data_IF_247548163852
#
_entry.id   IF_247548163852
#
_cell.length_a   1.000
_cell.length_b   1.000
_cell.length_c   1.000
_cell.angle_alpha   90.00
_cell.angle_beta   90.00
_cell.angle_gamma   90.00
#
_symmetry.space_group_name_H-M   'P 1'
#
loop_
_entity.id
_entity.type
_entity.pdbx_description
1 polymer ?
#
# COMPACT_ATOMS: atom_id res chain seq x y z
N UNK A 1 10.03 -26.89 -9.74
CA UNK A 1 9.76 -26.50 -9.13
C UNK A 1 9.18 -25.90 -8.46
N UNK A 2 9.26 -25.29 -8.45
CA UNK A 2 9.17 -24.15 -8.43
C UNK A 2 9.20 -23.60 -7.64
N UNK A 3 8.78 -23.33 -7.40
CA UNK A 3 8.52 -22.91 -6.23
C UNK A 3 8.89 -21.86 -5.91
N UNK A 4 8.88 -21.63 -5.96
CA UNK A 4 8.57 -20.97 -5.39
C UNK A 4 8.77 -19.87 -5.45
N UNK A 5 8.08 -19.69 -5.20
CA UNK A 5 7.49 -18.95 -4.59
C UNK A 5 6.79 -18.34 -3.58
N UNK A 6 6.73 -19.26 -4.10
CA UNK A 6 5.94 -18.99 -2.99
C UNK A 6 6.21 -18.41 -1.68
N UNK A 7 7.50 -18.52 -2.08
CA UNK A 7 7.66 -17.88 -0.82
C UNK A 7 7.70 -16.86 -0.85
N UNK A 8 8.04 -15.94 -1.55
CA UNK A 8 7.61 -14.65 -1.40
C UNK A 8 6.11 -14.33 -1.10
N UNK A 9 5.63 -13.36 -0.37
CA UNK A 9 4.39 -12.91 0.18
C UNK A 9 3.55 -12.23 -1.30
N UNK A 10 3.11 -12.93 -1.77
CA UNK A 10 1.90 -12.06 -2.92
C UNK A 10 1.07 -11.36 -2.36
N UNK A 11 0.96 -10.31 -2.94
CA UNK A 11 -0.34 -9.48 -2.75
C UNK A 11 -1.59 -10.23 -2.19
N UNK A 12 -1.99 -11.18 -2.79
CA UNK A 12 -3.00 -11.92 -2.38
C UNK A 12 -2.75 -12.83 -0.81
N UNK A 13 -1.82 -12.76 -0.55
CA UNK A 13 -1.38 -13.52 1.31
C UNK A 13 -1.27 -12.26 1.53
N UNK A 14 -0.64 -11.15 1.10
CA UNK A 14 -0.94 -9.76 1.72
C UNK A 14 -2.17 -9.09 2.46
N UNK A 15 -3.08 -9.61 1.25
CA UNK A 15 -4.80 -9.02 1.45
C UNK A 15 -5.41 -9.75 2.80
N UNK A 16 -4.49 -10.49 3.09
CA UNK A 16 -5.69 -11.82 4.65
C UNK A 16 -4.52 -11.45 5.33
N UNK A 17 -3.64 -10.36 5.54
CA UNK A 17 -2.84 -10.26 6.78
C UNK A 17 -3.54 -9.18 7.01
N UNK A 18 -3.56 -8.88 8.40
CA UNK A 18 -3.62 -7.41 9.34
C UNK A 18 -2.16 -6.70 9.41
N UNK A 19 -2.43 -5.45 8.45
CA UNK A 19 -1.40 -4.70 8.61
C UNK A 19 -1.47 -3.81 9.94
N UNK A 20 -0.04 -4.20 10.23
CA UNK A 20 0.51 -3.48 11.43
C UNK A 20 -0.08 -1.82 12.08
N UNK A 21 -0.29 -1.22 10.79
CA UNK A 21 -0.38 0.48 11.34
C UNK A 21 -2.36 0.67 10.56
N UNK A 22 -2.83 -0.58 10.11
CA UNK A 22 -4.18 -0.31 9.56
C UNK A 22 -4.48 0.01 8.18
N UNK A 23 -3.18 0.17 7.70
CA UNK A 23 -3.34 0.60 6.14
C UNK A 23 -3.47 -1.26 5.34
N UNK A 24 -2.59 -0.90 3.98
CA UNK A 24 -2.81 -1.97 3.39
C UNK A 24 -1.37 -2.48 2.67
N UNK A 25 -0.90 -3.86 2.85
CA UNK A 25 0.30 -4.08 2.40
C UNK A 25 0.44 -4.25 1.03
N UNK A 26 1.04 -4.05 0.14
CA UNK A 26 1.79 -4.31 -1.09
C UNK A 26 3.66 -5.09 -0.96
N UNK A 27 3.74 -5.90 -1.92
CA UNK A 27 4.85 -6.21 -2.53
C UNK A 27 5.40 -4.72 -3.29
N UNK A 28 6.71 -4.64 -3.28
CA UNK A 28 7.56 -3.58 -3.59
C UNK A 28 8.85 -4.18 -3.72
N UNK A 29 9.47 -4.88 -4.33
CA UNK A 29 10.86 -5.44 -4.96
C UNK A 29 11.13 -6.13 -3.84
N UNK A 30 12.05 -5.88 -2.48
CA UNK A 30 12.12 -6.59 -1.49
C UNK A 30 12.23 -6.02 -0.35
N UNK A 31 10.98 -5.07 -0.84
CA UNK A 31 10.10 -4.26 0.69
C UNK A 31 8.95 -4.47 0.47
N UNK A 32 8.44 -4.49 1.36
CA UNK A 32 6.31 -4.41 1.80
C UNK A 32 6.15 -2.70 2.18
N UNK A 33 5.52 -2.65 1.28
CA UNK A 33 4.93 -1.24 1.68
C UNK A 33 3.80 -1.01 2.53
N UNK A 34 3.40 -0.15 3.20
CA UNK A 34 2.05 -0.49 3.76
C UNK A 34 1.39 1.17 3.50
N UNK A 35 0.16 1.62 2.83
CA UNK A 35 -0.29 2.85 2.68
C UNK A 35 -1.29 2.93 3.42
N UNK A 36 -1.39 3.75 4.57
CA UNK A 36 -2.45 4.18 5.01
C UNK A 36 -2.80 5.84 4.89
N UNK A 37 -4.10 5.89 4.28
CA UNK A 37 -4.52 6.97 3.71
C UNK A 37 -5.99 7.32 4.38
N UNK A 38 -7.13 8.53 4.72
CA UNK A 38 -7.66 9.02 5.35
C UNK A 38 -8.73 7.65 4.87
N UNK A 39 -9.67 7.32 6.04
CA UNK A 39 -10.57 6.42 5.37
C UNK A 39 -12.06 7.10 5.64
N UNK A 40 -12.24 8.44 5.80
CA UNK A 40 -13.50 8.57 6.70
C UNK A 40 -13.45 9.95 5.87
N UNK A 41 -12.44 10.51 5.00
CA UNK A 41 -12.87 11.88 4.03
C UNK A 41 -14.51 11.82 2.77
N UNK A 42 -15.41 12.50 3.57
CA UNK A 42 -16.44 12.36 2.26
C UNK A 42 -15.93 13.17 1.28
N UNK A 43 -15.63 14.08 1.28
CA UNK A 43 -15.63 15.42 0.62
C UNK A 43 -14.19 15.91 0.18
N UNK A 44 -13.58 15.91 -1.14
CA UNK A 44 -12.09 16.09 -1.32
C UNK A 44 -11.63 17.33 -1.13
N UNK A 45 -10.58 17.41 0.04
CA UNK A 45 -9.88 17.82 0.98
C UNK A 45 -8.30 17.79 1.19
N UNK A 46 -7.53 18.52 1.98
CA UNK A 46 -5.90 18.46 2.18
C UNK A 46 -6.37 16.56 2.83
N UNK A 47 -5.59 15.65 3.09
CA UNK A 47 -5.42 14.24 3.86
C UNK A 47 -4.27 13.58 3.67
N UNK A 48 -4.14 13.37 4.35
CA UNK A 48 -2.52 12.67 4.87
C UNK A 48 -2.11 11.54 4.38
N UNK A 49 -1.17 11.31 3.73
CA UNK A 49 -1.12 10.00 2.75
C UNK A 49 0.40 9.47 3.42
N UNK A 50 0.52 8.54 4.27
CA UNK A 50 1.52 7.44 5.00
C UNK A 50 1.99 6.12 4.15
N UNK A 51 3.25 6.19 4.35
CA UNK A 51 3.93 4.66 3.85
C UNK A 51 4.76 4.27 4.42
N UNK A 52 4.46 2.81 5.15
CA UNK A 52 5.39 2.37 5.88
C UNK A 52 6.48 1.20 5.18
N UNK A 53 7.69 1.30 5.37
CA UNK A 53 8.77 0.62 5.12
C UNK A 53 8.95 -0.75 5.78
N UNK A 54 8.79 -1.62 5.28
CA UNK A 54 9.35 -3.09 5.59
C UNK A 54 10.11 -4.09 5.22
N UNK A 55 11.02 -4.91 5.48
CA UNK A 55 11.02 -6.24 4.86
C UNK A 55 9.68 -7.00 4.86
N UNK A 56 10.46 -8.29 4.27
CA UNK A 56 9.83 -9.23 4.32
C UNK A 56 9.55 -9.86 5.35
N UNK A 57 10.42 -9.93 5.99
CA UNK A 57 10.30 -10.21 7.74
C UNK A 57 9.28 -9.30 8.64
N UNK A 58 9.34 -8.55 7.95
CA UNK A 58 8.46 -7.51 9.19
C UNK A 58 9.20 -6.57 10.02
N UNK A 59 10.51 -6.54 8.78
CA UNK A 59 11.86 -5.26 9.93
C UNK A 59 11.69 -3.85 9.43
N UNK A 60 11.59 -2.51 10.29
CA UNK A 60 11.75 -1.59 9.99
C UNK A 60 12.78 -1.25 8.94
N UNK A 61 12.50 -0.40 7.61
CA UNK A 61 13.67 -0.31 6.84
C UNK A 61 13.69 1.14 7.27
N UNK A 62 14.94 1.90 7.52
CA UNK A 62 15.30 3.28 7.56
C UNK A 62 14.80 3.70 6.07
N UNK A 63 13.87 5.26 6.36
CA UNK A 63 13.90 6.05 5.21
C UNK A 63 14.49 6.80 5.18
N UNK A 64 15.98 6.80 5.92
CA UNK A 64 16.30 8.35 5.95
C UNK A 64 17.32 8.16 4.57
N UNK A 65 16.84 9.56 3.75
CA UNK A 65 17.50 9.56 2.26
C UNK A 65 16.39 9.07 1.23
N UNK A 66 15.51 8.57 1.51
CA UNK A 66 14.45 8.12 0.68
C UNK A 66 13.90 9.22 0.07
N UNK A 67 12.69 8.88 -0.56
CA UNK A 67 12.09 9.73 -1.13
C UNK A 67 10.84 9.17 -1.95
N UNK A 68 9.58 9.50 -2.36
CA UNK A 68 8.72 9.29 -3.25
C UNK A 68 7.45 10.15 -3.79
N UNK A 69 6.71 9.38 -4.70
CA UNK A 69 5.38 9.63 -4.65
C UNK A 69 4.52 8.81 -4.74
N UNK A 70 3.24 8.77 -4.59
CA UNK A 70 1.75 9.00 -4.41
C UNK A 70 0.92 8.92 -5.60
N UNK A 71 0.39 8.43 -6.41
CA UNK A 71 -0.35 9.08 -7.34
C UNK A 71 -2.08 8.34 -6.86
N UNK A 72 -2.85 9.14 -6.45
CA UNK A 72 -4.34 8.39 -5.53
C UNK A 72 -4.92 9.09 -7.34
N UNK A 73 -5.93 7.68 -7.01
CA UNK A 73 -7.09 7.92 -7.58
C UNK A 73 -8.30 8.12 -6.86
N UNK A 74 -9.34 8.88 -7.29
CA UNK A 74 -10.65 8.90 -6.45
C UNK A 74 -11.66 9.65 -7.01
N UNK A 75 -12.09 8.20 -7.65
CA UNK A 75 -13.40 8.66 -8.55
C UNK A 75 -12.89 9.24 -10.06
N UNK A 76 -13.03 10.46 -10.60
CA UNK A 76 -12.64 11.51 -11.36
C UNK A 76 -10.92 11.93 -11.16
N UNK A 77 -11.06 12.23 -10.32
CA UNK A 77 -9.68 13.11 -9.95
C UNK A 77 -8.10 12.30 -9.38
N UNK A 78 -7.11 13.30 -9.72
CA UNK A 78 -6.35 12.53 -9.78
C UNK A 78 -5.20 13.30 -8.98
N UNK A 79 -4.58 12.70 -8.09
CA UNK A 79 -3.71 13.45 -7.15
C UNK A 79 -2.20 12.84 -6.91
N UNK A 80 -1.35 14.00 -7.26
CA UNK A 80 -0.09 13.31 -6.98
C UNK A 80 0.53 14.04 -5.86
N UNK A 81 1.05 13.31 -5.03
CA UNK A 81 1.62 13.54 -3.58
C UNK A 81 3.79 12.97 -3.45
N UNK A 82 4.04 14.27 -2.98
CA UNK A 82 5.21 13.66 -2.32
C UNK A 82 5.66 13.48 -1.22
N UNK A 83 5.84 12.33 -1.23
CA UNK A 83 6.36 11.85 0.05
C UNK A 83 7.98 11.96 0.72
N UNK A 84 7.70 12.12 1.44
CA UNK A 84 9.65 12.55 2.46
C UNK A 84 9.45 12.05 3.39
N UNK A 85 10.41 11.54 4.16
CA UNK A 85 10.92 10.73 5.09
C UNK A 85 10.28 11.28 6.46
N UNK A 86 9.23 10.65 7.42
CA UNK A 86 9.12 11.30 8.71
C UNK A 86 8.84 9.98 9.89
N UNK A 87 10.11 9.82 10.05
CA UNK A 87 10.49 9.00 11.41
C UNK A 87 10.93 8.04 10.52
N UNK A 88 11.18 6.76 11.06
CA UNK A 88 12.29 5.66 11.38
C UNK A 88 11.92 5.38 9.95
N UNK A 89 11.26 4.35 9.74
CA UNK A 89 10.94 3.93 8.62
C UNK A 89 9.47 4.18 7.47
N UNK A 90 9.32 5.66 7.90
CA UNK A 90 7.84 6.13 7.21
C UNK A 90 8.42 7.30 6.50
N UNK A 91 7.59 7.52 5.97
CA UNK A 91 7.32 8.18 4.56
C UNK A 91 5.88 9.07 4.50
N UNK A 92 5.68 10.58 4.59
CA UNK A 92 4.54 11.39 4.70
C UNK A 92 4.79 12.32 3.36
N UNK A 93 3.12 12.46 2.78
CA UNK A 93 3.02 13.94 2.50
C UNK A 93 0.99 13.67 2.09
N UNK A 94 0.56 14.96 1.94
CA UNK A 94 -0.47 15.24 2.12
C UNK A 94 -1.21 15.90 0.84
N UNK A 95 -2.22 15.18 -0.11
CA UNK A 95 -2.79 15.45 -1.40
C UNK A 95 -4.25 15.73 -1.18
N UNK A 96 -4.98 15.90 -2.18
CA UNK A 96 -6.35 16.56 -1.94
C UNK A 96 -7.31 15.14 -2.40
N UNK A 97 -8.01 14.60 -1.86
CA UNK A 97 -8.60 13.35 -2.18
C UNK A 97 -9.56 12.97 -1.06
N UNK A 98 -11.03 12.43 -1.88
CA UNK A 98 -12.08 11.89 -0.91
C UNK A 98 -11.81 10.40 -0.85
N UNK A 99 -12.16 10.07 0.51
CA UNK A 99 -11.76 8.26 1.03
C UNK A 99 -13.23 7.53 0.14
N UNK A 100 -13.02 6.56 -0.96
CA UNK A 100 -13.94 6.51 -1.40
C UNK A 100 -13.57 4.49 -1.53
N UNK A 101 -14.52 3.55 -1.50
CA UNK A 101 -14.06 2.49 -1.52
C UNK A 101 -13.81 1.76 -3.32
N UNK A 102 -13.74 2.79 -4.13
CA UNK A 102 -12.93 2.26 -5.39
C UNK A 102 -11.67 3.13 -5.54
N UNK A 103 -10.65 4.21 -4.75
CA UNK A 103 -9.78 4.13 -4.73
C UNK A 103 -8.53 3.91 -5.01
N UNK A 104 -7.70 4.39 -5.95
CA UNK A 104 -6.75 3.72 -6.29
C UNK A 104 -5.46 4.36 -6.15
N UNK A 105 -3.99 3.82 -6.07
CA UNK A 105 -2.82 4.43 -5.41
C UNK A 105 -1.90 3.69 -6.00
N UNK A 106 -0.86 4.62 -6.63
CA UNK A 106 0.27 4.04 -7.34
C UNK A 106 1.21 4.66 -6.49
N UNK A 107 2.11 3.97 -5.69
CA UNK A 107 3.34 4.30 -4.69
C UNK A 107 4.51 3.93 -5.37
N UNK A 108 5.48 4.57 -5.46
CA UNK A 108 6.78 4.66 -5.89
C UNK A 108 7.71 4.98 -5.45
N UNK A 109 8.60 4.44 -4.45
CA UNK A 109 9.94 5.08 -3.64
C UNK A 109 11.35 4.68 -3.76
N UNK A 110 12.01 5.33 -3.81
CA UNK A 110 13.21 5.24 -4.44
C UNK A 110 13.84 5.81 -3.02
N UNK A 111 14.60 3.67 -1.77
CA UNK A 111 15.24 4.08 -1.09
C UNK A 111 16.75 4.78 -1.29
N UNK A 112 17.42 5.59 -0.26
CA UNK A 112 19.14 5.61 -0.52
C UNK A 112 20.00 4.50 -1.34
N UNK A 113 20.42 5.22 -2.35
CA UNK A 113 21.33 3.93 -2.73
C UNK A 113 20.47 3.49 -3.33
N UNK A 114 19.42 3.17 -3.64
CA UNK A 114 18.73 1.98 -4.37
C UNK A 114 17.87 2.37 -5.66
N UNK A 115 17.35 1.32 -6.49
CA UNK A 115 16.43 1.86 -7.60
C UNK A 115 15.05 1.75 -7.19
N UNK A 116 13.89 2.67 -7.75
CA UNK A 116 12.73 2.67 -7.18
C UNK A 116 12.04 1.55 -7.45
N UNK A 117 11.48 1.19 -6.36
CA UNK A 117 10.17 0.24 -6.02
C UNK A 117 8.33 0.78 -6.22
N UNK A 118 8.10 0.09 -6.88
CA UNK A 118 6.56 0.56 -6.97
C UNK A 118 5.67 -0.35 -6.61
N UNK A 119 4.07 0.04 -5.89
CA UNK A 119 3.44 -0.76 -5.76
C UNK A 119 2.20 -0.24 -5.92
N UNK A 120 1.01 -1.05 -6.01
CA UNK A 120 -0.29 -0.78 -6.41
C UNK A 120 -1.38 -0.52 -5.16
N UNK A 121 -2.02 0.09 -5.09
CA UNK A 121 -3.14 -0.17 -3.79
C UNK A 121 -4.45 -0.04 -3.77
N UNK A 122 -5.22 -0.81 -2.86
CA UNK A 122 -6.39 -0.45 -3.26
C UNK A 122 -7.17 -0.17 -2.01
N UNK A 123 -6.45 1.22 -1.38
CA UNK A 123 -6.70 1.13 0.24
C UNK A 123 -7.79 0.73 0.61
N UNK A 124 -8.48 1.64 0.18
CA UNK A 124 -10.22 1.34 0.93
C UNK A 124 -11.24 0.23 0.83
N UNK A 125 -10.46 -0.35 -0.42
CA UNK A 125 -11.53 -1.97 -1.07
C UNK A 125 -11.77 -2.93 0.35
N UNK A 126 -12.79 -3.38 -0.06
CA UNK A 126 -13.62 -4.30 1.25
C UNK A 126 -12.08 -5.38 1.34
N UNK A 127 -11.87 -6.21 2.07
CA UNK A 127 -10.70 -7.17 2.33
C UNK A 127 -11.60 -8.42 1.75
N UNK A 128 -10.98 -9.14 0.89
CA UNK A 128 -11.65 -10.60 0.98
C UNK A 128 -11.41 -11.80 2.20
N UNK A 129 -12.36 -12.08 2.52
CA UNK A 129 -12.43 -13.24 3.40
C UNK A 129 -11.67 -13.94 3.24
N UNK A 130 -11.05 -14.32 4.23
CA UNK A 130 -9.66 -15.07 4.12
C UNK A 130 -9.93 -16.27 4.21
N UNK A 131 -11.38 -16.77 3.68
CA UNK A 131 -11.51 -18.15 3.73
C UNK A 131 -11.89 -17.91 2.52
N UNK A 132 -12.55 -17.92 2.36
CA UNK A 132 -14.01 -17.96 1.20
C UNK A 132 -12.85 -17.95 -0.43
N UNK A 133 -12.99 -17.49 0.27
CA UNK A 133 -12.49 -17.70 0.11
C UNK A 133 -12.84 -18.30 -1.04
N UNK A 134 -12.92 -18.43 -0.60
CA UNK A 134 -12.87 -18.66 -1.43
C UNK A 134 -13.86 -19.24 -1.75
N UNK A 135 -13.91 -19.25 -0.99
CA UNK A 135 -14.27 -20.18 -1.69
C UNK A 135 -14.64 -20.23 -2.05
N UNK A 136 -15.35 -19.61 -2.42
CA UNK A 136 -15.02 -20.05 -2.71
C UNK A 136 -15.63 -19.87 -3.03
N UNK A 137 -15.91 -19.54 -3.00
CA UNK A 137 -15.93 -19.65 -3.32
C UNK A 137 -16.29 -19.33 -4.02
N UNK A 138 -16.25 -19.05 -3.92
CA UNK A 138 -16.74 -19.13 -4.79
C UNK A 138 -16.42 -18.87 -5.13
N UNK A 139 -17.06 -18.58 -5.44
CA UNK A 139 -16.92 -19.00 -5.72
C UNK A 139 -16.75 -19.14 -6.58
N UNK A 140 -17.38 -18.15 -6.30
CA UNK A 140 -16.66 -18.79 -7.03
C UNK A 140 -16.30 -18.19 -7.67
N UNK A 141 -16.33 -17.93 -7.68
CA UNK A 141 -15.86 -17.74 -7.61
C UNK A 141 -15.26 -17.91 -8.11
N UNK A 142 -16.39 -17.93 -7.87
CA UNK A 142 -15.42 -17.77 -8.82
C UNK A 142 -15.18 -17.88 -8.30
#
# INVERSE_FOLDING_TARGET
>A
MTAPAVLAHSDEVLDTQKAPNGGQLRMAGVYHFELVVAGDSKDVKENPVVVFVTDHAGAKISTVGAGGTATILSGKLKASVTLVPDGDNRLKGVGKYASTPDMKAVVSVTMAGKPAEQARFTPLAPMAPAAAAKDGHMDHKH
#
